data_IF_868123899271
#
_entry.id   IF_868123899271
#
_cell.length_a   1.000
_cell.length_b   1.000
_cell.length_c   1.000
_cell.angle_alpha   90.00
_cell.angle_beta   90.00
_cell.angle_gamma   90.00
#
_symmetry.space_group_name_H-M   'P 1'
#
loop_
_entity.id
_entity.type
_entity.pdbx_description
1 polymer ?
#
# COMPACT_ATOMS: atom_id res chain seq x y z
N UNK A 1 18.15 1.57 -2.40
CA UNK A 1 18.42 1.80 -1.24
C UNK A 1 17.04 2.70 -1.38
N UNK A 2 16.10 2.52 -0.13
CA UNK A 2 14.69 2.54 0.00
C UNK A 2 14.68 4.14 0.95
N UNK A 3 13.72 5.00 0.63
CA UNK A 3 13.07 6.34 0.81
C UNK A 3 12.02 6.14 2.09
N UNK A 4 12.10 5.69 3.06
CA UNK A 4 11.01 5.77 3.89
C UNK A 4 10.23 7.13 4.64
N UNK A 5 9.29 7.22 4.32
CA UNK A 5 8.29 8.64 5.23
C UNK A 5 7.19 8.14 6.45
N UNK A 6 7.36 8.97 7.15
CA UNK A 6 6.32 8.56 7.85
C UNK A 6 5.23 9.73 8.15
N UNK A 7 3.88 10.10 7.19
CA UNK A 7 3.14 10.65 7.41
C UNK A 7 2.04 10.32 8.66
N UNK A 8 1.70 11.55 9.41
CA UNK A 8 0.95 11.94 10.58
C UNK A 8 -0.30 12.48 9.71
N UNK A 9 -0.46 12.18 8.72
CA UNK A 9 -1.75 13.08 8.09
C UNK A 9 -2.94 11.85 8.56
N UNK A 10 -2.74 10.80 8.60
CA UNK A 10 -3.67 9.72 9.37
C UNK A 10 -3.18 9.08 10.81
N UNK A 11 -3.89 8.64 11.82
CA UNK A 11 -4.22 8.26 12.58
C UNK A 11 -4.45 7.10 12.68
N UNK A 12 -4.01 5.57 13.31
CA UNK A 12 -2.13 6.01 13.32
C UNK A 12 -1.83 6.18 12.08
N UNK A 13 -0.43 7.13 12.41
CA UNK A 13 0.92 7.49 11.22
C UNK A 13 1.09 6.57 10.33
N UNK A 14 1.21 6.53 9.12
CA UNK A 14 1.21 5.48 7.76
C UNK A 14 2.59 5.98 6.87
N UNK A 15 3.16 5.07 6.60
CA UNK A 15 4.48 4.75 5.68
C UNK A 15 4.31 4.80 4.59
N UNK A 16 5.37 5.97 4.36
CA UNK A 16 5.42 6.38 2.50
C UNK A 16 6.46 5.83 2.18
N UNK A 17 6.44 5.58 1.03
CA UNK A 17 8.28 5.08 1.09
C UNK A 17 8.09 5.23 -0.73
N UNK A 18 9.85 5.79 -1.59
CA UNK A 18 9.77 5.68 -2.70
C UNK A 18 11.50 4.75 -2.96
N UNK A 19 11.86 4.32 -3.86
CA UNK A 19 13.17 4.63 -4.53
C UNK A 19 13.94 5.70 -4.39
N UNK A 20 15.44 4.95 -3.94
CA UNK A 20 16.68 5.89 -4.29
C UNK A 20 16.54 6.35 -5.47
N UNK A 21 16.00 5.51 -6.65
CA UNK A 21 16.86 5.96 -8.06
C UNK A 21 15.53 4.63 -8.98
N UNK A 22 16.27 5.18 -9.93
CA UNK A 22 15.18 3.86 -11.25
C UNK A 22 15.84 2.89 -11.06
N UNK A 23 16.40 2.00 -10.59
CA UNK A 23 16.89 0.89 -10.49
C UNK A 23 16.00 0.53 -9.03
N UNK A 24 16.45 1.05 -8.26
CA UNK A 24 15.42 0.55 -6.83
C UNK A 24 14.00 0.68 -7.37
N UNK A 25 13.43 1.48 -8.33
CA UNK A 25 12.15 1.51 -8.85
C UNK A 25 11.65 0.41 -9.23
N UNK A 26 12.67 -0.17 -10.10
CA UNK A 26 12.21 -1.65 -10.57
C UNK A 26 12.01 -2.83 -9.76
N UNK A 27 12.61 -2.77 -8.52
CA UNK A 27 12.47 -3.65 -7.38
C UNK A 27 11.58 -3.71 -6.40
N UNK A 28 10.82 -2.21 -6.32
CA UNK A 28 9.64 -2.21 -5.50
C UNK A 28 8.44 -2.37 -6.81
N UNK A 29 8.52 -2.49 -8.01
CA UNK A 29 7.53 -2.30 -8.55
C UNK A 29 7.55 -4.10 -8.85
N UNK A 30 8.24 -4.85 -8.66
CA UNK A 30 8.55 -6.22 -8.34
C UNK A 30 8.28 -6.84 -7.06
N UNK A 31 8.46 -6.33 -6.44
CA UNK A 31 8.26 -6.08 -4.50
C UNK A 31 7.11 -6.25 -4.11
N UNK A 32 6.04 -5.00 -4.84
CA UNK A 32 5.06 -4.31 -4.70
C UNK A 32 4.18 -5.31 -3.47
N UNK A 33 3.48 -4.68 -2.36
CA UNK A 33 2.98 -5.20 -1.57
C UNK A 33 1.43 -5.13 -2.25
N UNK A 34 0.41 -6.84 -1.73
CA UNK A 34 -1.16 -5.97 -2.12
C UNK A 34 -1.36 -4.90 -1.21
N UNK A 35 -1.17 -4.23 -0.04
CA UNK A 35 -1.47 -3.18 0.23
C UNK A 35 -1.00 -1.63 -0.09
N UNK A 36 0.28 -1.79 -1.49
CA UNK A 36 0.62 -1.13 -1.85
C UNK A 36 0.03 0.05 -2.55
N UNK A 37 -0.03 1.35 -2.43
CA UNK A 37 -1.00 2.06 -3.60
C UNK A 37 0.53 3.22 -4.46
N UNK A 38 0.73 2.83 -5.65
CA UNK A 38 1.73 3.36 -6.09
C UNK A 38 0.81 4.80 -6.47
N UNK A 39 2.38 5.65 -6.51
CA UNK A 39 1.57 7.15 -7.04
C UNK A 39 2.60 7.61 -8.56
N UNK A 40 2.40 8.54 -9.10
CA UNK A 40 3.50 9.30 -10.15
C UNK A 40 2.59 10.50 -11.15
N UNK A 41 3.70 11.13 -11.29
CA UNK A 41 3.05 12.14 -12.11
C UNK A 41 2.68 11.86 -13.46
N UNK A 42 1.30 12.32 -13.66
CA UNK A 42 1.20 11.74 -15.29
C UNK A 42 1.75 12.79 -16.07
N UNK A 43 2.60 11.85 -17.15
CA UNK A 43 2.91 11.57 -17.83
C UNK A 43 4.35 12.76 -17.97
N UNK A 44 4.95 13.05 -16.61
CA UNK A 44 6.19 13.35 -16.47
C UNK A 44 6.78 12.60 -15.86
N UNK A 45 8.41 12.46 -15.98
CA UNK A 45 9.12 11.76 -15.03
C UNK A 45 9.33 11.91 -13.69
N UNK A 46 9.10 10.93 -12.59
CA UNK A 46 9.22 11.35 -11.32
C UNK A 46 9.41 9.91 -10.58
N UNK A 47 9.82 9.89 -9.11
CA UNK A 47 9.68 9.45 -8.30
C UNK A 47 8.71 8.55 -8.20
N UNK A 48 8.63 7.12 -8.22
CA UNK A 48 7.64 6.29 -7.94
C UNK A 48 7.70 5.87 -5.94
N UNK A 49 6.11 6.47 -5.79
CA UNK A 49 5.68 6.93 -4.64
C UNK A 49 5.18 5.45 -4.38
N UNK A 50 5.25 5.14 -3.30
CA UNK A 50 4.16 3.69 -2.63
C UNK A 50 3.57 4.53 -0.89
N UNK A 51 2.33 3.92 -0.71
CA UNK A 51 1.53 4.15 0.64
C UNK A 51 1.57 2.86 1.00
N UNK A 52 1.80 2.35 1.46
CA UNK A 52 1.46 1.47 2.02
C UNK A 52 0.17 1.49 3.31
N UNK A 53 -0.83 1.00 2.79
CA UNK A 53 -1.87 0.96 3.39
C UNK A 53 -2.24 -0.06 5.13
N UNK A 54 -2.57 0.99 5.76
CA UNK A 54 -2.36 -0.03 7.32
C UNK A 54 -3.78 -1.02 6.73
N UNK A 55 -4.53 -1.99 7.72
CA UNK A 55 -5.96 -2.55 7.71
C UNK A 55 -6.51 -2.07 8.12
N UNK A 56 -7.33 -2.46 7.02
CA UNK A 56 -8.95 -2.04 7.15
C UNK A 56 -9.06 -0.74 6.05
N UNK A 57 -7.67 0.21 5.58
CA UNK A 57 -7.97 1.37 4.70
C UNK A 57 -8.22 0.73 3.37
N UNK A 58 -8.68 0.68 2.32
CA UNK A 58 -9.09 1.17 1.26
C UNK A 58 -8.66 1.93 -0.17
N UNK A 59 -7.63 1.34 -1.05
CA UNK A 59 -6.95 1.75 -1.79
C UNK A 59 -7.82 2.87 -2.85
N UNK A 60 -9.29 2.95 -3.04
CA UNK A 60 -10.14 4.20 -3.53
C UNK A 60 -10.68 4.79 -2.46
N UNK A 61 -10.59 4.92 -1.21
CA UNK A 61 -10.75 5.64 -0.07
C UNK A 61 -9.77 6.13 0.79
N UNK A 62 -8.75 6.66 0.28
CA UNK A 62 -7.73 7.15 1.22
C UNK A 62 -7.83 8.24 1.54
N UNK A 63 -7.86 8.85 2.61
CA UNK A 63 -8.12 10.14 3.09
C UNK A 63 -7.06 12.07 2.52
N UNK A 64 -8.13 12.52 2.22
CA UNK A 64 -7.62 13.31 1.04
C UNK A 64 -5.80 14.18 1.83
N UNK A 65 -6.06 14.57 3.42
CA UNK A 65 -4.84 14.65 3.29
C UNK A 65 -3.86 13.86 3.59
N UNK A 66 -3.77 12.65 3.83
CA UNK A 66 -2.75 11.65 2.98
C UNK A 66 -2.56 11.51 1.25
N UNK A 67 -3.82 11.68 1.14
CA UNK A 67 -3.30 11.95 -0.57
C UNK A 67 -2.81 13.14 -1.18
N UNK A 68 -2.56 14.05 -0.33
CA UNK A 68 -1.73 15.12 -0.45
C UNK A 68 -0.73 15.41 -0.19
N UNK A 69 -0.36 14.21 1.18
CA UNK A 69 0.99 13.86 1.33
C UNK A 69 2.02 13.44 0.11
N UNK A 70 1.46 12.02 -0.11
CA UNK A 70 2.23 11.61 -1.43
C UNK A 70 2.18 12.28 -2.52
N UNK A 71 1.02 12.86 -3.13
CA UNK A 71 0.94 13.86 -4.71
C UNK A 71 2.28 14.71 -4.76
N UNK A 72 2.54 15.59 -2.95
CA UNK A 72 3.44 16.23 -2.93
C UNK A 72 4.83 16.07 -2.74
N UNK A 73 4.67 14.60 -2.12
CA UNK A 73 6.32 14.26 -2.25
C UNK A 73 6.34 13.91 -3.66
N UNK A 74 5.41 13.08 -4.53
CA UNK A 74 5.70 12.66 -5.88
C UNK A 74 6.13 14.50 -6.70
N UNK A 75 5.41 15.19 -6.40
CA UNK A 75 5.33 16.55 -7.18
C UNK A 75 7.19 16.90 -7.28
N UNK A 76 7.31 17.12 -5.63
CA UNK A 76 8.50 17.48 -5.16
C UNK A 76 9.59 16.31 -5.89
N UNK A 77 10.17 14.83 -5.91
CA UNK A 77 10.81 14.14 -6.57
C UNK A 77 10.67 13.95 -8.34
N UNK A 78 9.85 15.07 -8.94
CA UNK A 78 9.60 15.06 -10.32
C UNK A 78 11.10 16.25 -10.68
N UNK A 79 11.84 15.78 -12.06
CA UNK A 79 12.57 16.83 -12.47
C UNK A 79 11.82 17.92 -12.80
N UNK A 80 10.66 17.60 -13.67
CA UNK A 80 9.86 18.85 -14.32
C UNK A 80 8.93 18.91 -13.51
N UNK A 81 8.06 18.38 -13.01
CA UNK A 81 6.79 18.59 -12.67
C UNK A 81 6.73 19.42 -11.21
N UNK A 82 8.33 19.43 -10.36
CA UNK A 82 8.51 19.95 -9.39
C UNK A 82 8.24 21.68 -9.54
N UNK A 83 9.09 21.87 -11.17
CA UNK A 83 9.18 23.41 -11.26
C UNK A 83 7.25 23.66 -12.15
N UNK A 84 6.08 22.87 -11.94
CA UNK A 84 5.04 23.37 -13.23
C UNK A 84 3.98 23.09 -11.64
N UNK A 85 3.03 23.73 -11.84
CA UNK A 85 1.63 24.59 -11.04
C UNK A 85 0.63 23.11 -11.91
N UNK A 86 -0.42 22.85 -11.55
CA UNK A 86 -1.30 22.38 -12.16
C UNK A 86 -1.62 20.74 -12.17
N UNK A 87 -0.53 19.75 -11.96
CA UNK A 87 -0.21 18.53 -11.97
C UNK A 87 -1.24 17.77 -11.56
N UNK A 88 -1.86 16.62 -12.42
CA UNK A 88 -2.30 15.66 -11.97
C UNK A 88 -0.72 14.66 -11.45
N UNK A 89 -1.68 13.68 -10.54
CA UNK A 89 -0.48 12.78 -9.55
C UNK A 89 -2.03 11.76 -10.05
N UNK A 90 -1.35 10.81 -10.63
CA UNK A 90 -1.99 9.17 -10.74
C UNK A 90 -1.47 8.58 -9.53
N UNK A 91 -2.63 7.33 -9.23
CA UNK A 91 -2.67 6.59 -8.18
C UNK A 91 -3.27 5.67 -8.74
N UNK A 92 -2.59 4.50 -8.31
CA UNK A 92 -3.19 3.01 -8.36
C UNK A 92 -2.65 1.60 -7.45
N UNK A 93 -3.22 0.73 -7.11
CA UNK A 93 -3.16 -0.32 -6.30
C UNK A 93 -1.72 -0.95 -6.87
N UNK A 94 -0.86 -1.33 -6.02
CA UNK A 94 0.89 -1.79 -6.76
C UNK A 94 -0.12 -2.98 -7.60
N UNK A 95 -1.27 -3.83 -7.35
CA UNK A 95 -0.59 -5.61 -8.17
C UNK A 95 -1.63 -4.92 -9.90
N UNK A 96 -1.85 -3.82 -10.10
CA UNK A 96 -2.36 -3.30 -11.06
C UNK A 96 -1.28 -2.65 -12.13
N UNK A 97 -0.43 -2.27 -11.60
CA UNK A 97 1.29 -1.86 -12.31
C UNK A 97 1.47 -3.17 -13.18
N UNK A 98 1.82 -3.22 -14.28
CA UNK A 98 2.08 -4.11 -15.24
C UNK A 98 3.12 -3.83 -16.07
N UNK A 99 4.47 -4.42 -15.35
CA UNK A 99 5.73 -4.16 -16.24
C UNK A 99 6.15 -5.77 -17.35
N UNK A 100 6.18 -5.35 -18.49
CA UNK A 100 6.69 -6.39 -19.57
C UNK A 100 8.59 -6.11 -19.69
N UNK A 101 9.39 -7.08 -20.01
CA UNK A 101 10.43 -7.36 -20.03
C UNK A 101 10.68 -6.34 -21.33
N UNK A 102 10.19 -5.83 -22.53
CA UNK A 102 10.21 -5.17 -23.30
C UNK A 102 10.37 -3.51 -23.16
N UNK A 103 10.00 -3.38 -22.06
CA UNK A 103 9.64 -1.55 -21.39
C UNK A 103 10.50 -1.29 -20.99
N UNK A 104 11.06 -0.16 -21.57
CA UNK A 104 12.10 0.63 -20.74
C UNK A 104 12.16 0.86 -19.45
N UNK A 105 13.37 0.95 -18.54
CA UNK A 105 13.45 1.20 -17.08
C UNK A 105 12.55 2.06 -16.74
N UNK A 106 11.53 2.36 -15.70
CA UNK A 106 10.80 3.40 -15.19
C UNK A 106 9.51 3.49 -16.43
N UNK A 107 9.28 2.62 -17.64
CA UNK A 107 8.42 2.95 -17.97
C UNK A 107 7.55 1.76 -17.23
N UNK A 108 6.04 1.68 -17.16
CA UNK A 108 5.12 1.42 -16.30
C UNK A 108 3.88 1.15 -17.42
N UNK A 109 2.83 0.26 -17.31
CA UNK A 109 1.48 0.27 -17.87
C UNK A 109 0.26 -0.09 -16.83
N UNK A 110 -0.65 -0.08 -17.29
CA UNK A 110 -1.41 -0.80 -15.97
C UNK A 110 -2.43 -1.88 -16.77
N UNK A 111 -2.65 -3.14 -15.94
CA UNK A 111 -3.48 -3.96 -16.30
C UNK A 111 -4.26 -3.57 -16.23
N UNK A 112 -5.31 -2.73 -15.53
CA UNK A 112 -6.47 -2.02 -15.56
C UNK A 112 -6.61 -0.47 -15.41
N UNK A 113 -7.15 -0.03 -16.36
CA UNK A 113 -7.06 2.02 -16.90
C UNK A 113 -8.35 2.49 -15.66
N UNK A 114 -9.33 1.52 -15.55
CA UNK A 114 -10.59 1.93 -14.04
C UNK A 114 -9.85 1.25 -13.28
N UNK A 115 -8.46 1.14 -12.53
CA UNK A 115 -8.25 0.92 -11.07
C UNK A 115 -7.14 2.18 -10.92
N UNK A 116 -6.76 3.21 -12.38
CA UNK A 116 -5.99 4.24 -12.41
C UNK A 116 -6.64 5.71 -11.35
N UNK A 117 -7.06 6.05 -10.37
CA UNK A 117 -7.10 7.45 -9.95
C UNK A 117 -6.37 8.42 -9.92
N UNK A 118 -7.31 9.64 -10.19
CA UNK A 118 -6.05 10.94 -10.05
C UNK A 118 -6.43 12.05 -9.19
N UNK A 119 -5.20 12.68 -8.53
CA UNK A 119 -5.71 13.29 -7.41
C UNK A 119 -5.18 14.93 -8.36
N UNK A 120 -5.40 15.93 -8.31
CA UNK A 120 -5.02 17.44 -8.88
C UNK A 120 -4.08 17.73 -8.08
N UNK A 121 -2.99 19.07 -8.19
CA UNK A 121 -2.17 19.05 -7.09
C UNK A 121 -1.53 20.60 -7.73
N UNK A 122 -2.47 21.52 -7.78
CA UNK A 122 -2.00 23.15 -7.84
C UNK A 122 -0.75 23.38 -7.62
N UNK A 123 0.17 23.67 -6.58
CA UNK A 123 0.94 23.93 -6.15
C UNK A 123 1.89 22.98 -5.16
N UNK A 124 3.21 23.55 -5.11
CA UNK A 124 4.15 22.61 -4.23
C UNK A 124 3.53 23.26 -2.96
N UNK A 125 3.34 22.50 -1.86
CA UNK A 125 3.57 22.73 -0.82
C UNK A 125 4.55 22.67 0.11
N UNK A 126 5.37 23.34 0.61
CA UNK A 126 6.81 23.41 1.21
C UNK A 126 6.92 22.50 2.42
N UNK A 127 5.46 23.28 3.50
CA UNK A 127 5.30 22.55 4.85
C UNK A 127 5.12 21.39 4.86
N UNK A 128 4.34 20.45 3.76
CA UNK A 128 4.03 19.09 4.13
C UNK A 128 5.54 18.69 3.22
N UNK A 129 5.85 18.53 2.04
CA UNK A 129 7.24 18.73 1.76
C UNK A 129 8.58 18.54 2.98
N UNK A 130 8.65 19.44 4.29
CA UNK A 130 9.75 19.77 4.99
C UNK A 130 9.01 18.90 6.09
N UNK A 131 7.78 18.83 6.17
CA UNK A 131 7.53 17.50 7.36
C UNK A 131 7.83 16.78 7.05
N UNK A 132 7.77 15.99 5.98
CA UNK A 132 7.94 14.45 5.21
C UNK A 132 9.24 14.44 5.30
N UNK A 133 10.26 15.13 4.96
CA UNK A 133 11.78 15.08 4.71
C UNK A 133 12.48 15.28 6.37
N UNK A 134 11.56 15.54 7.04
CA UNK A 134 11.74 15.49 8.56
C UNK A 134 12.40 14.05 8.97
N UNK A 135 10.82 13.26 8.89
CA UNK A 135 11.01 11.87 9.05
C UNK A 135 11.46 10.79 8.16
N UNK A 136 12.18 11.05 7.56
CA UNK A 136 13.18 10.43 6.26
C UNK A 136 13.74 9.77 6.88
N UNK A 137 13.74 8.52 6.23
CA UNK A 137 14.88 7.29 6.92
C UNK A 137 15.47 6.60 5.55
N UNK A 138 16.41 6.79 5.25
CA UNK A 138 17.11 6.00 4.21
C UNK A 138 17.46 4.25 4.25
N UNK A 139 17.45 3.65 4.04
CA UNK A 139 17.70 2.30 4.12
C UNK A 139 17.91 0.87 3.13
N UNK A 140 18.69 0.31 3.38
CA UNK A 140 18.78 -1.05 2.24
C UNK A 140 17.70 -1.90 2.73
N UNK A 141 17.00 -2.81 1.98
CA UNK A 141 15.96 -3.54 1.47
C UNK A 141 16.63 -4.59 1.18
N UNK A 142 16.36 -5.86 1.97
CA UNK A 142 16.14 -6.93 1.13
C UNK A 142 15.00 -7.48 1.02
N UNK A 143 14.46 -7.27 -0.11
CA UNK A 143 13.10 -7.28 -0.26
C UNK A 143 12.37 -8.91 -0.70
N UNK A 144 13.73 -9.67 -1.10
CA UNK A 144 13.25 -10.42 -1.13
C UNK A 144 12.61 -11.60 -0.13
N UNK A 145 13.75 -11.08 0.94
CA UNK A 145 13.21 -11.49 2.45
C UNK A 145 12.16 -10.67 3.50
N UNK A 146 12.27 -9.79 3.31
CA UNK A 146 10.89 -8.76 3.78
C UNK A 146 9.72 -9.70 3.29
N UNK A 147 9.70 -10.13 1.51
CA UNK A 147 8.44 -10.64 1.35
C UNK A 147 8.32 -12.07 1.99
N UNK A 148 9.03 -12.85 2.61
CA UNK A 148 9.12 -14.51 2.73
C UNK A 148 8.83 -14.30 4.51
N UNK A 149 9.24 -13.15 4.91
CA UNK A 149 8.96 -12.75 6.25
C UNK A 149 7.60 -12.58 6.40
N UNK A 150 7.17 -11.68 5.78
CA UNK A 150 5.28 -11.44 5.79
C UNK A 150 4.78 -12.44 5.23
N UNK A 151 5.07 -13.06 4.07
CA UNK A 151 4.24 -14.63 3.68
C UNK A 151 4.46 -15.39 5.46
N UNK A 152 5.49 -15.73 6.04
CA UNK A 152 5.46 -16.65 6.95
C UNK A 152 4.71 -16.33 8.08
N UNK A 153 4.69 -14.33 8.09
CA UNK A 153 3.78 -14.20 9.21
C UNK A 153 2.23 -14.03 9.09
N UNK A 154 1.65 -14.23 7.79
CA UNK A 154 0.43 -13.71 7.17
C UNK A 154 0.02 -15.49 7.12
N UNK A 155 0.75 -16.39 6.99
CA UNK A 155 0.32 -17.86 6.86
C UNK A 155 0.42 -18.13 8.32
N UNK A 156 1.14 -17.62 9.30
CA UNK A 156 0.94 -18.54 10.68
C UNK A 156 -0.51 -17.38 11.12
N UNK A 157 -0.62 -16.57 11.32
CA UNK A 157 -1.92 -16.04 11.56
C UNK A 157 -3.51 -16.66 10.84
N UNK A 158 -3.38 -17.17 9.37
CA UNK A 158 -4.24 -18.12 8.81
C UNK A 158 -4.35 -19.01 9.61
N UNK A 159 -3.27 -19.58 10.04
CA UNK A 159 -3.36 -21.10 11.10
C UNK A 159 -3.79 -21.10 12.14
N UNK A 160 -3.18 -20.01 12.49
CA UNK A 160 -4.17 -19.41 14.10
C UNK A 160 -5.58 -19.00 14.09
N UNK A 161 -6.14 -18.66 13.06
CA UNK A 161 -7.42 -18.08 12.96
C UNK A 161 -7.94 -19.62 12.91
N UNK A 162 -7.81 -20.32 11.89
CA UNK A 162 -8.48 -21.80 11.00
C UNK A 162 -8.27 -22.28 12.46
N UNK A 163 -6.98 -22.47 13.76
CA UNK A 163 -7.10 -23.74 14.75
C UNK A 163 -7.94 -23.23 15.70
N UNK A 164 -8.49 -21.96 15.69
CA UNK A 164 -9.33 -21.06 17.27
C UNK A 164 -10.81 -21.22 16.20
N UNK A 165 -10.71 -21.55 14.78
CA UNK A 165 -12.09 -21.49 14.05
C UNK A 165 -12.66 -22.89 14.23
N UNK A 166 -12.33 -23.98 14.65
CA UNK A 166 -12.16 -25.08 14.58
C UNK A 166 -12.49 -25.76 16.28
N UNK A 167 -11.62 -24.77 17.22
CA UNK A 167 -11.60 -24.85 18.44
C UNK A 167 -13.27 -24.26 19.00
N UNK A 168 -13.49 -23.12 18.59
CA UNK A 168 -14.97 -22.61 18.47
C UNK A 168 -16.00 -23.32 17.58
N UNK A 169 -15.90 -23.86 17.16
CA UNK A 169 -17.03 -25.00 16.54
C UNK A 169 -17.08 -26.27 16.99
N UNK A 170 -16.13 -26.77 17.27
CA UNK A 170 -16.58 -27.98 18.69
C UNK A 170 -17.24 -27.86 20.03
N UNK A 171 -16.71 -26.13 20.38
CA UNK A 171 -16.96 -25.49 21.70
C UNK A 171 -18.60 -25.50 21.41
N UNK A 172 -19.33 -24.97 19.86
CA UNK A 172 -20.51 -24.37 19.77
C UNK A 172 -21.02 -26.17 19.81
N UNK A 173 -20.77 -27.21 19.06
CA UNK A 173 -21.43 -28.01 18.78
C UNK A 173 -21.46 -28.91 20.07
N UNK A 174 -20.65 -28.80 20.70
CA UNK A 174 -21.27 -29.85 22.48
C UNK A 174 -21.86 -28.89 22.60
N UNK A 175 -22.28 -27.80 23.24
CA UNK A 175 -23.02 -26.66 23.41
C UNK A 175 -24.65 -27.34 23.00
N UNK A 176 -24.37 -27.25 21.99
CA UNK A 176 -25.92 -27.79 20.69
C UNK A 176 -26.40 -28.95 21.60
N UNK A 177 -25.37 -30.09 21.33
CA UNK A 177 -25.15 -31.19 21.64
C UNK A 177 -26.05 -31.33 23.34
N UNK A 178 -25.40 -31.08 24.18
CA UNK A 178 -25.90 -30.75 25.71
C UNK A 178 -27.27 -30.10 26.16
N UNK A 179 -27.52 -29.09 25.04
CA UNK A 179 -29.19 -28.60 25.38
C UNK A 179 -30.19 -29.56 24.40
N UNK A 180 -29.58 -29.67 23.08
CA UNK A 180 -30.95 -30.84 22.18
C UNK A 180 -31.10 -31.76 23.07
N UNK A 181 -29.81 -32.28 23.85
CA UNK A 181 -30.41 -33.70 25.09
C UNK A 181 -31.15 -33.20 26.48
N UNK A 182 -31.18 -32.03 26.44
CA UNK A 182 -31.83 -31.90 27.98
C UNK A 182 -33.25 -31.08 27.45
N UNK A 183 -33.72 -30.52 26.44
CA UNK A 183 -35.07 -30.16 26.12
C UNK A 183 -35.64 -30.81 24.99
N UNK A 184 -34.94 -32.21 24.90
CA UNK A 184 -36.23 -33.41 24.60
C UNK A 184 -36.41 -32.88 22.57
N UNK A 185 -35.86 -31.83 22.11
CA UNK A 185 -36.86 -31.66 20.78
C UNK A 185 -36.11 -32.43 19.84
N UNK A 186 -37.05 -32.89 19.13
CA UNK A 186 -37.12 -33.99 18.05
C UNK A 186 -37.44 -33.43 16.94
N UNK A 187 -36.17 -32.57 16.12
CA UNK A 187 -36.34 -32.26 14.88
C UNK A 187 -36.44 -32.75 13.91
N UNK A 188 -38.20 -33.30 13.63
CA UNK A 188 -38.87 -33.93 12.24
C UNK A 188 -38.18 -32.77 10.95
#
# INVERSE_FOLDING_TARGET
MVLFFTSNAHNPSVIIYMGRDKVENEELIRYAWPQDVWFHVDKLSSAHVYLRMPEGMMWDNIPEPLLTDCAQLVKANSIEGNKKDNLTIIYTPGDNLKKTGDMAVGQVSFHSDKKVKRVHTEKRENAIVNRLNKTKIEREVDHEQERVDRLKKENAVKRAAAAEQVKQLDSTMSIIKHYSAHYNITVN
#
